data_IF_338382794006
#
_entry.id   IF_338382794006
#
_cell.length_a   1.000
_cell.length_b   1.000
_cell.length_c   1.000
_cell.angle_alpha   90.00
_cell.angle_beta   90.00
_cell.angle_gamma   90.00
#
_symmetry.space_group_name_H-M   'P 1'
#
loop_
_entity.id
_entity.type
_entity.pdbx_description
1 polymer ?
#
# COMPACT_ATOMS: atom_id res chain seq x y z
N UNK A 1 -24.42 -13.86 0.33
CA UNK A 1 -23.75 -13.65 1.29
C UNK A 1 -21.83 -13.41 1.20
N UNK A 2 -21.84 -12.24 1.28
CA UNK A 2 -20.09 -11.99 1.08
C UNK A 2 -19.65 -11.64 2.38
N UNK A 3 -18.77 -12.94 2.40
CA UNK A 3 -17.69 -13.16 3.77
C UNK A 3 -16.40 -13.19 3.34
N UNK A 4 -15.93 -12.03 3.70
CA UNK A 4 -14.78 -11.07 3.68
C UNK A 4 -13.30 -12.30 4.08
N UNK A 5 -12.82 -13.03 3.72
CA UNK A 5 -11.81 -13.59 3.88
C UNK A 5 -10.56 -12.59 3.94
N UNK A 6 -10.24 -12.11 4.81
CA UNK A 6 -9.40 -11.03 4.88
C UNK A 6 -8.23 -11.89 4.85
N UNK A 7 -7.47 -12.33 3.42
CA UNK A 7 -6.35 -13.22 3.68
C UNK A 7 -4.89 -11.72 3.57
N UNK A 8 -4.55 -12.07 4.73
CA UNK A 8 -4.15 -11.00 5.67
C UNK A 8 -2.15 -11.25 5.42
N UNK A 9 -2.11 -12.50 4.48
CA UNK A 9 -0.91 -13.19 4.20
C UNK A 9 0.11 -12.63 3.26
N UNK A 10 -0.41 -11.71 2.04
CA UNK A 10 0.24 -10.96 1.12
C UNK A 10 0.47 -9.50 1.21
N UNK A 11 -0.70 -8.90 2.25
CA UNK A 11 -0.74 -7.31 2.57
C UNK A 11 0.30 -6.89 2.38
N UNK A 12 1.85 -7.05 2.61
CA UNK A 12 2.77 -6.11 3.16
C UNK A 12 3.84 -6.55 2.38
N UNK A 13 4.05 -5.92 0.91
CA UNK A 13 5.05 -6.11 0.07
C UNK A 13 6.22 -5.00 0.47
N UNK A 14 7.05 -5.69 0.75
CA UNK A 14 8.11 -4.92 1.36
C UNK A 14 9.16 -3.84 0.25
N UNK A 15 8.82 -4.54 -1.17
CA UNK A 15 8.80 -3.36 -2.21
C UNK A 15 8.26 -1.97 -1.46
N UNK A 16 7.32 -1.80 -0.93
CA UNK A 16 6.71 -0.47 -0.56
C UNK A 16 7.58 0.59 0.76
N UNK A 17 8.60 -0.69 1.04
CA UNK A 17 9.49 0.13 1.68
C UNK A 17 10.57 1.44 0.87
N UNK A 18 10.63 1.18 -0.53
CA UNK A 18 11.01 1.79 -1.57
C UNK A 18 11.04 2.61 -1.52
N UNK A 19 11.47 3.76 -1.22
CA UNK A 19 11.96 5.81 -1.98
C UNK A 19 11.03 5.94 -3.39
N UNK A 20 10.38 6.55 -2.98
CA UNK A 20 9.54 7.25 -4.24
C UNK A 20 8.70 6.15 -4.93
N UNK A 21 8.26 5.14 -4.18
CA UNK A 21 7.32 4.11 -4.59
C UNK A 21 5.55 4.73 -5.11
N UNK A 22 5.46 5.79 -4.40
CA UNK A 22 4.36 6.62 -4.07
C UNK A 22 3.76 7.58 -5.03
N UNK A 23 4.85 8.17 -5.94
CA UNK A 23 5.44 8.96 -6.97
C UNK A 23 4.92 7.78 -8.22
N UNK A 24 5.69 7.21 -8.38
CA UNK A 24 5.72 6.35 -9.51
C UNK A 24 4.13 5.38 -9.60
N UNK A 25 3.37 5.22 -8.18
CA UNK A 25 2.24 4.64 -8.72
C UNK A 25 1.13 5.64 -8.97
N UNK A 26 1.39 6.96 -8.60
CA UNK A 26 0.46 8.13 -8.70
C UNK A 26 0.56 8.61 -10.14
N UNK A 27 1.94 8.53 -10.99
CA UNK A 27 2.15 8.27 -11.95
C UNK A 27 1.48 7.43 -12.87
N UNK A 28 1.45 6.87 -12.54
CA UNK A 28 0.46 5.61 -13.74
C UNK A 28 -1.31 5.51 -13.09
N UNK A 29 -1.31 6.85 -13.12
CA UNK A 29 -3.14 6.75 -12.70
C UNK A 29 -3.73 6.11 -11.27
N UNK A 30 -2.84 5.61 -10.31
CA UNK A 30 -3.75 4.98 -9.51
C UNK A 30 -4.16 6.41 -8.35
N UNK A 31 -5.69 6.79 -8.68
CA UNK A 31 -5.68 7.60 -7.46
C UNK A 31 -6.07 7.05 -5.37
N UNK A 32 -6.71 5.70 -5.39
CA UNK A 32 -6.48 5.35 -4.24
C UNK A 32 -5.29 5.06 -3.77
N UNK A 33 -4.08 5.73 -3.30
CA UNK A 33 -2.67 5.20 -2.71
C UNK A 33 -2.91 4.69 -1.67
N UNK A 34 -3.88 4.92 -0.79
CA UNK A 34 -4.49 4.57 0.74
C UNK A 34 -4.68 2.63 0.57
N UNK A 35 -5.32 3.06 -0.43
CA UNK A 35 -6.16 1.47 -0.57
C UNK A 35 -5.06 0.73 -1.31
N UNK A 36 -4.39 1.49 -2.22
CA UNK A 36 -2.75 0.55 -2.65
C UNK A 36 -1.84 0.23 -1.55
N UNK A 37 -1.43 1.28 -0.85
CA UNK A 37 -0.37 0.93 0.34
C UNK A 37 -0.95 0.02 1.31
N UNK A 38 -2.41 0.12 1.58
CA UNK A 38 -3.14 -1.22 2.82
C UNK A 38 -3.33 -2.44 1.86
N UNK A 39 -2.94 -2.67 -0.11
CA UNK A 39 -3.64 -3.97 -0.21
C UNK A 39 -4.60 -4.11 -0.44
N UNK A 40 -5.72 -3.07 0.00
CA UNK A 40 -6.67 -3.36 -0.13
C UNK A 40 -7.31 -4.61 -0.88
N UNK A 41 -7.22 -4.28 -2.36
CA UNK A 41 -7.27 -5.33 -3.36
C UNK A 41 -5.69 -6.00 -3.91
N UNK A 42 -5.66 -6.91 -3.55
CA UNK A 42 -4.05 -7.78 -3.91
C UNK A 42 -4.08 -7.41 -5.67
N UNK A 43 -4.93 -7.64 -5.90
CA UNK A 43 -5.06 -8.26 -7.66
C UNK A 43 -4.58 -6.80 -8.05
N UNK A 44 -5.06 -6.00 -8.12
CA UNK A 44 -4.93 -4.55 -8.26
C UNK A 44 -3.85 -4.23 -8.20
N UNK A 45 -3.36 -4.27 -6.50
CA UNK A 45 -1.82 -3.58 -6.30
C UNK A 45 -0.99 -5.07 -7.11
N UNK A 46 -0.94 -6.44 -7.55
CA UNK A 46 -0.18 -7.27 -7.61
C UNK A 46 0.11 -6.47 -9.46
N UNK A 47 -0.70 -6.11 -10.19
CA UNK A 47 -1.47 -5.64 -11.24
C UNK A 47 -0.15 -3.92 -11.50
N UNK A 48 -0.20 -2.98 -10.38
CA UNK A 48 0.27 -1.94 -10.70
C UNK A 48 1.79 -2.12 -10.20
N UNK A 49 2.23 -3.47 -9.59
CA UNK A 49 3.67 -3.38 -9.03
C UNK A 49 3.81 -4.26 -10.57
N UNK A 50 3.21 -5.28 -11.71
CA UNK A 50 3.96 -5.66 -12.60
C UNK A 50 4.20 -4.50 -13.56
N UNK A 51 3.54 -3.38 -13.80
CA UNK A 51 3.45 -2.47 -14.57
C UNK A 51 5.16 -1.63 -14.23
N UNK A 52 4.98 -1.05 -13.05
CA UNK A 52 5.94 -0.73 -12.62
C UNK A 52 7.61 -1.52 -12.40
N UNK A 53 7.37 -2.67 -12.57
CA UNK A 53 8.92 -3.74 -12.54
C UNK A 53 8.99 -3.35 -14.14
N UNK A 54 8.01 -3.47 -14.88
CA UNK A 54 8.46 -3.43 -16.88
C UNK A 54 8.93 -2.50 -16.72
N UNK A 55 8.32 -0.94 -15.84
CA UNK A 55 8.45 0.39 -16.59
C UNK A 55 10.46 0.82 -15.83
N UNK A 56 10.59 0.24 -14.86
CA UNK A 56 11.43 0.18 -14.07
C UNK A 56 12.47 -0.51 -14.98
N UNK A 57 12.46 -1.65 -15.42
CA UNK A 57 13.36 -2.69 -16.06
C UNK A 57 13.63 -2.15 -17.46
N UNK A 58 12.93 -1.39 -18.74
CA UNK A 58 12.89 -0.50 -19.60
C UNK A 58 13.43 0.48 -19.44
N UNK A 59 13.33 1.17 -18.39
CA UNK A 59 14.30 2.65 -18.29
C UNK A 59 15.62 2.43 -17.71
N UNK A 60 15.82 1.32 -16.71
CA UNK A 60 17.28 0.60 -16.63
C UNK A 60 18.48 0.56 -17.71
N UNK A 61 17.52 -0.45 -18.54
CA UNK A 61 18.31 -1.37 -19.65
C UNK A 61 18.41 0.09 -20.61
N UNK A 62 17.53 1.13 -20.89
CA UNK A 62 18.18 1.97 -22.01
C UNK A 62 18.96 3.03 -21.22
N UNK A 63 19.11 2.87 -19.96
CA UNK A 63 19.97 4.29 -19.01
C UNK A 63 21.15 3.64 -19.12
N UNK A 64 21.72 2.26 -18.39
CA UNK A 64 22.79 1.51 -19.03
C UNK A 64 23.45 1.66 -19.80
N UNK A 65 22.83 1.18 -21.06
CA UNK A 65 23.32 1.30 -22.85
C UNK A 65 23.93 2.60 -22.67
N UNK A 66 22.69 3.71 -22.59
CA UNK A 66 23.39 4.91 -22.82
C UNK A 66 24.81 5.73 -22.52
N UNK A 67 24.58 4.91 -21.01
CA UNK A 67 25.95 4.99 -20.31
C UNK A 67 27.41 4.40 -20.34
N UNK A 68 26.64 3.09 -21.10
CA UNK A 68 28.18 2.21 -21.17
C UNK A 68 28.11 1.93 -20.17
N UNK A 69 27.16 1.13 -18.69
CA UNK A 69 27.80 0.15 -17.85
C UNK A 69 27.06 -0.58 -17.78
N UNK A 70 27.43 -1.86 -16.73
CA UNK A 70 26.28 -3.48 -17.16
C UNK A 70 25.73 -3.27 -16.47
N UNK A 71 24.69 -4.67 -16.20
CA UNK A 71 23.99 -4.45 -15.35
C UNK A 71 24.15 -4.78 -13.50
N UNK A 72 25.42 -5.77 -13.72
CA UNK A 72 26.45 -6.19 -12.50
C UNK A 72 26.57 -4.86 -12.03
N UNK A 73 27.21 -3.70 -12.67
CA UNK A 73 28.15 -2.84 -12.00
C UNK A 73 27.23 -1.53 -11.07
N UNK A 74 25.62 -1.27 -11.58
CA UNK A 74 25.14 -0.81 -10.87
C UNK A 74 25.47 -0.22 -9.46
N UNK A 75 25.35 -1.03 -8.57
CA UNK A 75 25.33 -1.57 -7.37
C UNK A 75 26.69 -0.53 -7.23
N UNK A 76 27.67 -1.29 -7.71
CA UNK A 76 29.20 -0.89 -7.21
C UNK A 76 30.19 0.17 -7.66
N UNK A 77 29.62 0.81 -9.12
CA UNK A 77 29.71 2.05 -9.63
C UNK A 77 29.83 3.28 -8.05
N UNK A 78 30.76 3.46 -7.91
CA UNK A 78 31.45 4.98 -7.27
C UNK A 78 30.95 6.53 -7.48
N UNK A 79 29.88 6.19 -8.38
CA UNK A 79 29.42 7.44 -8.96
C UNK A 79 28.26 7.56 -7.80
N UNK A 80 28.09 8.79 -6.77
CA UNK A 80 27.19 9.02 -6.05
C UNK A 80 26.00 9.77 -7.06
N UNK A 81 25.92 10.21 -8.22
CA UNK A 81 24.70 10.75 -8.72
C UNK A 81 24.19 9.55 -9.29
N UNK A 82 24.40 8.31 -9.02
CA UNK A 82 23.65 7.40 -9.86
C UNK A 82 23.00 6.66 -8.46
N UNK A 83 23.05 7.62 -7.39
CA UNK A 83 21.89 6.97 -6.47
C UNK A 83 20.49 7.25 -6.78
N UNK A 84 19.32 7.58 -7.30
CA UNK A 84 18.42 7.05 -8.28
C UNK A 84 18.29 5.70 -8.77
N UNK A 85 19.22 5.55 -9.94
CA UNK A 85 19.71 4.50 -10.61
C UNK A 85 19.56 3.44 -9.18
N UNK A 86 20.54 3.71 -8.42
CA UNK A 86 20.81 2.51 -7.41
C UNK A 86 19.40 1.37 -7.19
N UNK A 87 18.78 2.86 -6.30
CA UNK A 87 17.52 2.55 -5.76
C UNK A 87 16.04 1.86 -6.09
N UNK A 88 16.29 2.21 -7.62
CA UNK A 88 15.27 1.80 -8.40
C UNK A 88 15.51 0.38 -9.29
N UNK A 89 16.67 -0.33 -9.15
CA UNK A 89 17.64 -1.19 -9.71
C UNK A 89 17.48 -2.26 -8.24
N UNK A 90 17.62 -1.92 -7.52
CA UNK A 90 17.62 -2.54 -5.78
C UNK A 90 15.69 -2.91 -5.54
N UNK A 91 14.98 -2.36 -6.63
CA UNK A 91 13.37 -2.16 -6.24
C UNK A 91 13.52 -3.17 -7.21
N UNK A 92 13.89 -3.26 -8.94
CA UNK A 92 13.85 -4.56 -10.01
C UNK A 92 14.27 -5.58 -9.30
N UNK A 93 15.17 -5.85 -8.45
CA UNK A 93 16.09 -6.93 -7.91
C UNK A 93 14.85 -7.79 -6.80
N UNK A 94 14.43 -7.02 -6.74
CA UNK A 94 13.15 -7.43 -5.42
C UNK A 94 12.16 -7.91 -6.05
N UNK A 95 11.33 -6.43 -6.89
CA UNK A 95 10.25 -7.01 -7.46
C UNK A 95 10.31 -8.28 -8.80
N UNK A 96 11.61 -8.89 -8.98
CA UNK A 96 12.27 -9.92 -9.59
C UNK A 96 11.66 -11.31 -9.01
N UNK A 97 12.10 -10.79 -7.23
CA UNK A 97 12.02 -12.13 -6.14
C UNK A 97 10.40 -12.18 -5.96
N UNK A 98 10.10 -11.29 -5.91
CA UNK A 98 8.19 -11.30 -5.73
C UNK A 98 7.67 -12.40 -7.18
N UNK A 99 8.06 -11.62 -8.49
CA UNK A 99 7.47 -12.25 -9.78
C UNK A 99 7.56 -13.90 -10.01
N UNK A 100 8.84 -13.97 -9.20
CA UNK A 100 9.14 -15.50 -9.53
C UNK A 100 7.89 -16.04 -8.47
N UNK A 101 8.41 -15.68 -7.34
CA UNK A 101 7.26 -16.19 -5.97
C UNK A 101 5.88 -16.31 -6.60
N UNK A 102 4.87 -15.65 -7.36
CA UNK A 102 4.10 -15.66 -7.90
C UNK A 102 3.84 -16.29 -8.88
N UNK A 103 4.96 -16.07 -10.05
CA UNK A 103 4.60 -17.39 -11.35
C UNK A 103 4.68 -19.15 -10.24
N UNK A 104 5.69 -19.18 -9.76
CA UNK A 104 5.86 -20.44 -8.93
C UNK A 104 4.71 -20.91 -8.14
N UNK A 105 3.56 -20.09 -7.30
CA UNK A 105 2.65 -20.29 -7.60
C UNK A 105 1.63 -20.48 -8.42
N UNK A 106 1.58 -19.88 -10.13
CA UNK A 106 1.00 -20.31 -10.42
C UNK A 106 1.03 -21.47 -11.58
N UNK A 107 2.40 -22.00 -11.48
CA UNK A 107 2.75 -23.00 -12.48
C UNK A 107 3.09 -24.32 -11.02
N UNK A 108 2.98 -24.02 -10.41
CA UNK A 108 2.80 -25.14 -9.07
C UNK A 108 4.59 -25.53 -9.02
N UNK A 109 5.07 -24.67 -9.16
CA UNK A 109 7.18 -24.88 -9.59
C UNK A 109 7.58 -25.13 -7.72
N UNK A 110 7.71 -26.23 -7.39
CA UNK A 110 8.48 -25.59 -5.84
C UNK A 110 9.56 -25.42 -5.64
N UNK A 111 10.64 -25.65 -6.67
CA UNK A 111 11.70 -25.14 -6.99
C UNK A 111 12.01 -23.75 -7.07
N UNK A 112 10.76 -22.77 -7.32
CA UNK A 112 11.00 -21.52 -7.60
C UNK A 112 10.46 -20.95 -6.72
N UNK A 113 8.85 -21.10 -5.88
CA UNK A 113 8.48 -21.43 -4.41
C UNK A 113 9.72 -21.01 -3.17
N UNK A 114 10.25 -21.91 -3.55
CA UNK A 114 11.08 -22.35 -2.44
C UNK A 114 12.49 -21.52 -2.71
N UNK A 115 13.40 -21.25 -3.86
CA UNK A 115 14.22 -20.16 -3.70
C UNK A 115 13.56 -18.69 -3.96
N UNK A 116 12.48 -18.22 -3.92
CA UNK A 116 12.00 -17.09 -3.66
C UNK A 116 11.65 -16.54 -2.48
N UNK A 117 11.23 -17.99 -1.78
CA UNK A 117 11.16 -17.57 -0.23
C UNK A 117 12.65 -17.38 0.69
N UNK A 118 13.81 -18.24 0.09
CA UNK A 118 14.72 -18.06 0.73
C UNK A 118 15.15 -16.58 0.34
N UNK A 119 15.44 -16.31 -1.20
CA UNK A 119 15.62 -15.07 -1.70
C UNK A 119 14.85 -13.68 -0.76
N UNK A 120 14.05 -14.18 -0.50
CA UNK A 120 12.92 -12.73 0.18
C UNK A 120 13.30 -12.77 1.69
N UNK A 121 13.60 -13.94 2.08
CA UNK A 121 13.71 -14.00 3.49
C UNK A 121 14.83 -12.88 4.40
N UNK A 122 15.37 -12.68 4.23
CA UNK A 122 16.13 -11.18 4.52
C UNK A 122 15.97 -10.17 4.55
N UNK A 123 14.83 -9.94 3.70
CA UNK A 123 14.30 -8.41 3.49
C UNK A 123 12.91 -8.49 4.42
N UNK A 124 12.32 -9.84 5.10
CA UNK A 124 11.79 -9.99 6.39
C UNK A 124 12.36 -9.27 7.81
N UNK A 125 13.88 -9.88 7.57
CA UNK A 125 14.72 -8.92 8.65
C UNK A 125 14.63 -7.59 8.79
N UNK A 126 14.48 -6.92 7.68
CA UNK A 126 14.94 -5.77 7.80
C UNK A 126 13.40 -4.22 7.76
N UNK A 127 12.33 -5.84 7.67
CA UNK A 127 11.11 -4.96 7.93
C UNK A 127 11.03 -5.12 9.15
N UNK A 128 11.21 -5.52 9.71
CA UNK A 128 10.86 -5.75 11.41
C UNK A 128 9.36 -6.73 11.32
N UNK A 129 9.70 -7.91 10.66
CA UNK A 129 9.13 -8.72 10.41
C UNK A 129 9.53 -10.32 10.41
N UNK A 130 10.37 -10.40 11.84
CA UNK A 130 11.13 -11.85 12.22
C UNK A 130 10.16 -12.78 12.60
N UNK A 131 9.28 -13.16 12.79
CA UNK A 131 8.27 -14.35 12.54
C UNK A 131 8.34 -14.96 11.28
N UNK A 132 7.94 -14.09 10.65
CA UNK A 132 8.45 -14.63 8.78
C UNK A 132 9.27 -14.97 8.44
N UNK A 133 11.08 -14.55 8.83
CA UNK A 133 11.74 -14.89 8.23
C UNK A 133 11.91 -16.03 9.39
N UNK A 134 11.80 -16.57 10.46
CA UNK A 134 11.99 -17.87 11.44
C UNK A 134 11.15 -18.62 10.87
N UNK A 135 9.89 -18.69 10.25
CA UNK A 135 9.24 -19.40 9.67
C UNK A 135 9.77 -19.83 8.34
N UNK A 136 10.69 -19.12 7.46
CA UNK A 136 10.71 -19.30 6.28
C UNK A 136 12.23 -20.28 6.94
N UNK A 137 13.01 -20.11 7.59
CA UNK A 137 14.25 -20.59 8.13
C UNK A 137 13.66 -21.92 8.76
N UNK A 138 12.69 -22.36 9.42
CA UNK A 138 12.40 -23.55 9.96
C UNK A 138 11.85 -24.55 8.55
N UNK A 139 11.25 -23.57 8.12
CA UNK A 139 10.79 -24.36 6.38
C UNK A 139 11.88 -24.71 5.47
N UNK A 140 12.44 -24.07 5.39
CA UNK A 140 13.64 -24.66 4.59
C UNK A 140 14.73 -25.34 5.55
N UNK A 141 15.08 -25.49 6.96
CA UNK A 141 15.76 -26.52 7.19
C UNK A 141 15.13 -27.88 7.54
N UNK A 142 13.61 -28.11 7.15
CA UNK A 142 12.40 -29.01 7.45
C UNK A 142 13.02 -29.68 5.63
N UNK A 143 13.08 -29.01 4.79
CA UNK A 143 13.29 -29.56 3.59
C UNK A 143 14.64 -30.28 3.49
N UNK A 144 15.50 -29.18 4.08
CA UNK A 144 16.98 -29.93 3.92
C UNK A 144 17.17 -31.17 4.62
N UNK A 145 16.19 -31.13 6.03
CA UNK A 145 16.94 -32.80 6.95
C UNK A 145 15.65 -33.89 6.20
N UNK A 146 15.18 -33.54 5.20
CA UNK A 146 13.70 -34.46 4.62
C UNK A 146 14.38 -34.64 3.18
N UNK A 147 15.03 -35.30 2.45
CA UNK A 147 15.41 -35.12 0.83
C UNK A 147 14.38 -35.96 0.40
N UNK A 148 13.99 -36.77 1.09
CA UNK A 148 12.79 -37.47 0.02
C UNK A 148 11.78 -36.71 -0.04
N UNK A 149 11.37 -36.21 0.92
CA UNK A 149 9.96 -34.76 0.97
C UNK A 149 10.38 -33.75 -0.24
N UNK A 150 11.21 -33.22 -0.11
CA UNK A 150 12.35 -32.35 -1.23
C UNK A 150 11.39 -32.61 -2.77
N UNK A 151 12.00 -33.91 -2.75
CA UNK A 151 11.67 -35.11 -3.96
C UNK A 151 10.19 -34.72 -4.63
N UNK A 152 9.49 -35.17 -3.57
CA UNK A 152 8.03 -35.47 -3.37
C UNK A 152 7.65 -33.89 -3.97
N UNK A 153 7.87 -32.94 -3.36
CA UNK A 153 7.39 -31.87 -3.38
C UNK A 153 7.57 -31.38 -5.01
N UNK A 154 8.67 -31.43 -5.27
CA UNK A 154 9.33 -31.51 -6.73
C UNK A 154 8.35 -31.86 -7.84
N UNK A 155 8.25 -33.33 -7.71
CA UNK A 155 6.70 -33.60 -8.53
C UNK A 155 5.47 -33.51 -7.95
N UNK A 156 4.84 -33.22 -7.09
CA UNK A 156 3.61 -32.88 -6.76
C UNK A 156 2.95 -31.61 -7.65
N UNK A 157 3.76 -30.55 -7.56
CA UNK A 157 3.34 -29.56 -8.57
C UNK A 157 2.92 -28.58 -6.64
N UNK A 158 3.69 -28.26 -6.16
CA UNK A 158 3.81 -27.50 -5.11
C UNK A 158 2.77 -26.20 -4.98
N UNK A 159 1.66 -26.48 -4.94
CA UNK A 159 0.44 -25.61 -4.59
C UNK A 159 0.40 -25.59 -3.26
N UNK A 160 0.97 -24.37 -2.72
CA UNK A 160 0.89 -23.70 -1.51
C UNK A 160 1.37 -24.38 -0.27
N UNK A 161 2.09 -25.47 -0.57
CA UNK A 161 2.67 -26.09 1.08
C UNK A 161 3.54 -24.99 1.67
N UNK A 162 4.36 -24.29 1.03
CA UNK A 162 5.33 -23.32 1.56
C UNK A 162 4.62 -22.22 2.10
N UNK A 163 3.52 -21.54 1.57
CA UNK A 163 3.13 -20.04 1.75
C UNK A 163 2.20 -21.07 3.04
N UNK A 164 1.98 -21.91 3.09
CA UNK A 164 0.85 -22.97 3.88
C UNK A 164 1.69 -22.89 5.39
N UNK A 165 2.83 -23.51 5.47
CA UNK A 165 3.68 -23.55 6.41
C UNK A 165 4.30 -22.36 6.62
N UNK A 166 4.33 -21.70 6.41
CA UNK A 166 5.12 -20.24 6.99
C UNK A 166 3.65 -19.75 7.57
N UNK A 167 2.04 -19.33 7.12
CA UNK A 167 1.33 -18.69 7.37
C UNK A 167 1.11 -19.90 8.66
N UNK A 168 0.69 -21.25 9.16
CA UNK A 168 0.32 -21.62 10.17
C UNK A 168 1.76 -21.61 11.40
N UNK A 169 2.89 -21.13 10.91
CA UNK A 169 3.93 -21.04 12.01
C UNK A 169 3.70 -19.67 12.35
N UNK A 170 3.12 -18.67 11.70
CA UNK A 170 2.99 -17.11 11.90
C UNK A 170 2.09 -17.09 12.95
N UNK A 171 0.77 -17.37 11.95
CA UNK A 171 -0.36 -17.24 12.73
C UNK A 171 -1.46 -18.11 13.73
N UNK A 172 -0.57 -19.67 13.54
CA UNK A 172 -1.59 -20.48 14.04
C UNK A 172 -2.79 -20.62 13.37
N UNK A 173 -3.29 -20.90 12.44
CA UNK A 173 -4.26 -20.92 11.71
C UNK A 173 -4.05 -22.56 11.55
N UNK A 174 -4.93 -23.28 11.89
CA UNK A 174 -5.19 -25.03 11.20
C UNK A 174 -6.01 -24.72 10.36
N UNK A 175 -5.03 -25.28 9.31
CA UNK A 175 -6.03 -25.94 7.74
C UNK A 175 -6.81 -26.62 7.82
N UNK A 176 -8.26 -26.12 7.27
CA UNK A 176 -9.20 -26.97 7.39
C UNK A 176 -9.53 -26.93 4.88
N UNK A 177 -10.27 -28.44 4.77
CA UNK A 177 -10.47 -28.56 3.68
C UNK A 177 -11.31 -27.26 2.78
N UNK A 178 -11.87 -26.46 3.28
CA UNK A 178 -12.64 -25.38 2.82
C UNK A 178 -11.74 -24.27 2.50
N UNK A 179 -10.81 -24.20 3.56
CA UNK A 179 -9.67 -22.87 3.61
C UNK A 179 -8.90 -23.82 2.32
N UNK A 180 -8.43 -24.83 2.06
CA UNK A 180 -7.67 -25.36 0.82
C UNK A 180 -7.94 -25.17 -0.32
N UNK A 181 -9.34 -25.67 -0.45
CA UNK A 181 -10.55 -24.99 -1.85
C UNK A 181 -10.30 -23.64 -2.25
N UNK A 182 -11.43 -22.69 -0.97
CA UNK A 182 -10.86 -21.41 -1.41
C UNK A 182 -10.27 -21.32 -1.79
N UNK A 183 -9.09 -21.10 -1.41
CA UNK A 183 -7.32 -20.74 -2.08
C UNK A 183 -7.19 -21.03 -3.21
N UNK A 184 -8.01 -22.51 -3.73
CA UNK A 184 -7.04 -23.27 -5.07
C UNK A 184 -7.99 -22.55 -5.86
N UNK A 185 -8.97 -22.26 -6.07
CA UNK A 185 -9.93 -21.33 -6.57
C UNK A 185 -9.52 -19.92 -6.60
N UNK A 186 -8.91 -19.17 -5.99
CA UNK A 186 -8.22 -18.36 -5.56
C UNK A 186 -6.98 -17.92 -6.68
N UNK A 187 -6.13 -19.06 -6.91
CA UNK A 187 -5.01 -19.21 -7.68
C UNK A 187 -5.53 -19.14 -9.06
N UNK A 188 -6.31 -19.94 -9.13
CA UNK A 188 -7.14 -20.24 -10.63
C UNK A 188 -7.43 -18.88 -11.25
N UNK A 189 -8.52 -18.45 -10.67
CA UNK A 189 -8.99 -17.25 -10.84
C UNK A 189 -7.58 -16.24 -11.29
N UNK A 190 -7.13 -16.28 -10.29
CA UNK A 190 -5.55 -15.46 -10.97
C UNK A 190 -4.79 -15.82 -12.45
N UNK A 191 -4.59 -16.83 -12.23
CA UNK A 191 -3.77 -17.33 -13.85
C UNK A 191 -4.44 -17.14 -15.09
N UNK A 192 -5.73 -17.44 -14.53
CA UNK A 192 -7.08 -17.19 -16.05
C UNK A 192 -6.63 -15.81 -16.70
N UNK A 193 -7.23 -14.85 -15.45
CA UNK A 193 -6.81 -13.01 -14.90
C UNK A 193 -5.85 -12.18 -15.70
N UNK A 194 -4.65 -13.16 -15.33
CA UNK A 194 -3.12 -12.56 -16.00
C UNK A 194 -2.89 -13.09 -17.19
N UNK A 195 -3.28 -14.56 -17.56
CA UNK A 195 -3.75 -14.79 -19.27
C UNK A 195 -4.13 -13.51 -19.91
N UNK A 196 -5.23 -12.99 -19.29
CA UNK A 196 -6.36 -12.11 -20.05
C UNK A 196 -4.75 -10.78 -19.95
N UNK A 197 -4.65 -10.31 -19.44
CA UNK A 197 -4.32 -9.16 -18.97
C UNK A 197 -3.03 -9.07 -20.25
N UNK A 198 -2.05 -10.14 -19.95
CA UNK A 198 -0.92 -10.53 -20.97
C UNK A 198 -1.98 -10.64 -22.20
N UNK A 199 -2.67 -11.02 -22.45
CA UNK A 199 -3.58 -10.91 -24.12
C UNK A 199 -4.23 -9.47 -24.09
N UNK A 200 -4.34 -8.74 -23.46
CA UNK A 200 -4.50 -7.27 -23.19
C UNK A 200 -3.11 -6.49 -23.47
N UNK A 201 -2.06 -6.60 -23.21
CA UNK A 201 -1.04 -6.00 -23.51
C UNK A 201 -0.15 -6.55 -24.85
N UNK A 202 0.01 -7.68 -24.87
CA UNK A 202 0.67 -7.98 -26.29
C UNK A 202 -0.68 -7.95 -27.30
N UNK A 203 -1.88 -7.49 -27.19
CA UNK A 203 -2.87 -7.44 -28.25
C UNK A 203 -2.97 -8.44 -28.88
N UNK A 204 -3.47 -10.07 -28.19
CA UNK A 204 -4.16 -10.52 -28.42
C UNK A 204 -5.83 -10.70 -27.96
N UNK A 205 -6.59 -11.07 -29.11
CA UNK A 205 -7.84 -10.33 -29.56
C UNK A 205 -8.94 -10.77 -28.72
N UNK A 206 -8.95 -11.61 -27.36
CA UNK A 206 -9.85 -12.18 -26.83
C UNK A 206 -10.51 -11.22 -25.72
N UNK A 207 -10.29 -9.93 -25.74
CA UNK A 207 -10.75 -9.04 -24.72
C UNK A 207 -11.10 -7.81 -25.09
N UNK A 208 -12.40 -7.56 -25.19
CA UNK A 208 -12.63 -6.30 -26.02
C UNK A 208 -12.73 -5.34 -24.89
N UNK A 209 -11.59 -4.28 -24.45
CA UNK A 209 -11.44 -2.86 -24.56
C UNK A 209 -11.26 -1.74 -25.48
N UNK A 210 -11.95 -0.73 -25.32
CA UNK A 210 -11.98 -0.15 -26.20
C UNK A 210 -10.41 0.19 -26.78
N UNK A 211 -9.81 0.64 -27.91
CA UNK A 211 -8.67 0.58 -28.06
C UNK A 211 -7.88 1.75 -27.40
N UNK A 212 -8.76 2.95 -27.55
CA UNK A 212 -8.19 3.99 -26.65
C UNK A 212 -8.11 3.69 -25.20
N UNK A 213 -8.44 3.01 -24.41
CA UNK A 213 -8.12 3.03 -22.92
C UNK A 213 -6.53 2.19 -23.06
N UNK A 214 -6.29 1.26 -24.10
CA UNK A 214 -5.10 0.28 -24.22
C UNK A 214 -3.84 1.16 -24.46
N UNK A 215 -4.38 2.32 -25.50
CA UNK A 215 -3.55 3.46 -26.00
C UNK A 215 -3.29 3.80 -24.51
N UNK A 216 -4.34 4.90 -24.30
CA UNK A 216 -3.63 6.01 -22.36
C UNK A 216 -2.71 4.91 -21.40
N UNK A 217 -3.13 3.20 -21.40
CA UNK A 217 -2.00 3.19 -19.95
C UNK A 217 -0.64 2.57 -20.92
N UNK A 218 -0.66 2.35 -22.25
CA UNK A 218 0.47 2.01 -22.80
C UNK A 218 1.24 4.11 -22.95
N UNK A 219 1.03 4.66 -23.26
CA UNK A 219 1.43 6.08 -23.04
C UNK A 219 1.90 6.43 -21.47
N UNK A 220 0.65 6.57 -20.45
CA UNK A 220 1.42 6.69 -19.50
C UNK A 220 2.25 6.05 -19.01
N UNK A 221 2.75 4.42 -19.49
CA UNK A 221 3.83 3.79 -18.91
C UNK A 221 5.22 4.12 -19.76
N UNK A 222 5.18 4.57 -21.02
CA UNK A 222 6.01 5.50 -21.61
C UNK A 222 6.53 6.61 -21.05
N UNK A 223 5.40 7.58 -20.58
CA UNK A 223 6.03 8.59 -19.89
C UNK A 223 6.60 8.61 -18.80
N UNK A 224 6.12 7.30 -18.05
CA UNK A 224 7.00 6.95 -16.64
C UNK A 224 8.69 6.42 -17.18
N UNK A 225 8.87 5.87 -17.81
CA UNK A 225 9.60 4.72 -18.69
C UNK A 225 10.98 6.21 -18.89
N UNK A 226 10.55 6.91 -19.40
CA UNK A 226 10.96 8.43 -19.76
C UNK A 226 11.21 9.70 -18.79
N UNK A 227 10.77 9.65 -17.77
CA UNK A 227 10.85 10.53 -16.43
C UNK A 227 12.41 9.58 -15.95
N UNK A 228 11.74 8.39 -15.38
CA UNK A 228 12.95 7.68 -15.17
C UNK A 228 14.42 7.84 -15.54
N UNK A 229 14.22 7.40 -16.68
CA UNK A 229 15.71 7.56 -17.73
C UNK A 229 16.06 8.72 -17.16
N UNK A 230 15.42 9.62 -17.21
CA UNK A 230 15.79 11.13 -16.69
C UNK A 230 16.33 11.80 -15.27
N UNK A 231 15.55 11.05 -14.30
CA UNK A 231 15.54 11.24 -13.33
C UNK A 231 17.16 10.21 -12.64
N UNK A 232 17.39 9.09 -13.43
CA UNK A 232 18.45 8.18 -13.17
C UNK A 232 19.65 9.01 -13.64
N UNK A 233 20.07 10.31 -14.31
CA UNK A 233 21.11 11.28 -14.72
C UNK A 233 21.22 12.39 -13.96
N UNK A 234 20.11 12.96 -13.18
CA UNK A 234 20.31 14.29 -12.62
C UNK A 234 20.81 14.11 -10.83
N UNK A 235 21.74 14.73 -11.18
CA UNK A 235 22.39 15.36 -10.02
C UNK A 235 21.45 15.36 -8.38
N UNK A 236 20.05 16.53 -8.88
CA UNK A 236 19.24 16.35 -7.75
C UNK A 236 18.20 15.73 -8.54
N UNK A 237 17.59 14.55 -8.27
CA UNK A 237 16.60 13.76 -8.84
C UNK A 237 15.28 14.31 -8.25
N UNK A 238 15.30 14.43 -6.73
CA UNK A 238 14.13 15.16 -6.37
C UNK A 238 13.56 16.74 -6.60
N UNK A 239 14.07 17.03 -7.67
CA UNK A 239 13.83 18.39 -8.48
C UNK A 239 12.62 18.02 -9.42
N UNK A 240 12.90 16.78 -9.98
CA UNK A 240 11.77 16.19 -11.07
C UNK A 240 10.53 16.54 -10.38
N UNK A 241 9.74 16.77 -11.42
CA UNK A 241 8.27 17.01 -11.87
C UNK A 241 7.35 15.43 -11.10
N UNK A 242 7.62 14.30 -11.19
CA UNK A 242 7.83 12.92 -10.76
C UNK A 242 7.91 13.11 -9.28
N UNK A 243 8.24 13.55 -8.29
CA UNK A 243 8.78 13.79 -6.94
C UNK A 243 7.97 15.05 -6.28
N UNK A 244 7.07 15.93 -6.88
CA UNK A 244 6.64 16.75 -6.42
C UNK A 244 5.66 16.73 -5.57
N UNK A 245 4.70 15.70 -5.87
CA UNK A 245 3.53 15.31 -4.76
C UNK A 245 3.72 14.60 -4.12
N UNK A 246 4.63 13.68 -4.02
CA UNK A 246 5.27 12.59 -3.16
C UNK A 246 6.52 12.38 -2.85
N UNK A 247 6.98 13.58 -2.30
CA UNK A 247 8.46 13.62 -2.11
C UNK A 247 8.98 12.67 -1.28
N UNK A 248 9.84 11.86 -1.80
CA UNK A 248 10.73 11.09 -0.81
C UNK A 248 11.12 11.31 0.35
N UNK A 249 11.46 11.27 1.47
CA UNK A 249 11.65 11.77 2.58
C UNK A 249 13.21 10.92 2.73
N UNK A 250 13.84 9.84 2.28
CA UNK A 250 14.97 9.03 2.73
C UNK A 250 15.56 8.92 1.59
N UNK A 251 15.58 9.72 0.60
CA UNK A 251 16.41 9.58 -1.26
C UNK A 251 17.60 10.58 -0.68
N UNK A 252 18.03 10.48 0.13
CA UNK A 252 19.83 11.28 1.21
C UNK A 252 20.75 10.11 1.16
N UNK A 253 22.09 10.73 1.65
CA UNK A 253 22.56 9.32 1.51
C UNK A 253 22.73 8.44 3.05
N UNK A 254 22.49 8.72 3.75
CA UNK A 254 22.01 7.70 5.19
C UNK A 254 20.72 7.38 4.62
N UNK A 255 19.43 7.57 4.18
CA UNK A 255 18.70 6.82 3.99
C UNK A 255 18.80 5.87 2.74
N UNK A 256 20.38 6.17 1.58
CA UNK A 256 20.60 5.18 0.30
C UNK A 256 21.27 4.18 1.15
N UNK A 257 22.40 4.49 2.49
CA UNK A 257 23.24 3.34 3.34
C UNK A 257 22.30 1.97 3.60
N UNK A 258 21.32 3.16 4.86
CA UNK A 258 19.94 2.06 5.34
C UNK A 258 19.47 1.00 4.04
N UNK A 259 18.89 1.49 2.90
CA UNK A 259 18.41 0.51 1.93
C UNK A 259 19.23 -0.19 1.56
N UNK A 260 20.33 -0.14 1.57
CA UNK A 260 21.33 -1.03 0.65
C UNK A 260 21.85 -1.58 1.70
N UNK A 261 21.80 -1.27 2.72
CA UNK A 261 22.49 -2.47 3.54
C UNK A 261 21.47 -3.24 4.33
N UNK A 262 20.32 -3.31 3.94
CA UNK A 262 19.07 -4.02 4.06
C UNK A 262 19.14 -5.66 3.62
N UNK A 263 19.41 -5.85 2.57
CA UNK A 263 19.95 -7.01 2.30
C UNK A 263 21.01 -7.59 2.81
N UNK A 264 22.13 -7.10 3.08
CA UNK A 264 23.15 -7.93 3.86
C UNK A 264 23.22 -8.42 5.09
N UNK A 265 22.28 -7.36 5.59
CA UNK A 265 22.05 -7.25 7.28
C UNK A 265 20.78 -8.19 7.51
N UNK A 266 19.83 -8.49 6.80
CA UNK A 266 18.99 -9.61 6.81
C UNK A 266 19.89 -11.00 6.81
N UNK A 267 20.68 -11.18 5.80
CA UNK A 267 21.12 -12.46 5.14
C UNK A 267 21.90 -12.88 6.82
N UNK A 268 22.56 -11.80 7.42
CA UNK A 268 23.63 -12.34 9.04
C UNK A 268 22.11 -12.37 9.89
N UNK A 269 21.33 -11.47 9.66
CA UNK A 269 20.02 -11.84 10.41
C UNK A 269 19.31 -13.17 10.61
N UNK A 270 19.36 -13.74 9.31
CA UNK A 270 18.31 -15.30 9.03
C UNK A 270 19.57 -16.20 9.81
N UNK A 271 21.04 -15.87 9.27
CA UNK A 271 22.02 -17.46 9.25
C UNK A 271 21.98 -17.14 11.14
N UNK A 272 22.04 -16.10 12.07
CA UNK A 272 21.61 -16.09 13.92
C UNK A 272 19.98 -16.62 13.86
N UNK A 273 19.41 -16.64 13.29
CA UNK A 273 17.45 -17.17 13.75
C UNK A 273 18.03 -18.57 13.23
N UNK A 274 18.59 -19.51 12.16
CA UNK A 274 19.01 -20.40 12.02
C UNK A 274 19.53 -21.21 12.88
N UNK A 275 21.04 -20.75 13.48
CA UNK A 275 21.43 -21.05 15.14
C UNK A 275 20.74 -21.10 16.03
N UNK A 276 20.17 -20.20 16.79
CA UNK A 276 19.53 -19.64 17.71
C UNK A 276 18.00 -20.65 18.04
N UNK A 277 17.37 -20.17 16.97
CA UNK A 277 16.24 -21.03 16.86
C UNK A 277 15.76 -22.63 16.10
N UNK A 278 16.34 -22.81 15.05
CA UNK A 278 16.37 -24.09 14.32
C UNK A 278 17.06 -25.10 14.80
N UNK A 279 17.91 -24.41 14.69
CA UNK A 279 19.73 -25.60 15.36
C UNK A 279 19.40 -25.47 16.74
N UNK A 280 19.23 -25.06 17.68
CA UNK A 280 19.22 -24.49 19.21
C UNK A 280 20.77 -24.46 19.70
N UNK A 281 21.22 -24.81 19.13
CA UNK A 281 22.72 -24.38 19.37
C UNK A 281 23.20 -23.22 19.06
N UNK A 282 22.91 -21.95 19.88
CA UNK A 282 22.90 -20.67 20.18
C UNK A 282 21.82 -20.46 21.11
N UNK A 283 22.58 -19.48 22.31
CA UNK A 283 21.54 -18.76 22.91
C UNK A 283 20.61 -17.71 22.55
N UNK A 284 19.60 -17.68 22.52
CA UNK A 284 18.68 -16.81 21.52
C UNK A 284 18.75 -15.24 22.24
N UNK A 285 19.09 -14.98 20.96
CA UNK A 285 19.11 -13.27 21.22
C UNK A 285 17.91 -12.36 20.96
N UNK A 286 17.25 -11.95 21.20
CA UNK A 286 15.95 -10.94 21.20
C UNK A 286 16.61 -9.82 20.79
N UNK A 287 17.71 -9.18 20.62
CA UNK A 287 18.37 -8.11 19.99
C UNK A 287 17.81 -7.83 18.74
N UNK A 288 17.85 -6.58 18.12
CA UNK A 288 16.93 -6.23 16.46
C UNK A 288 16.16 -6.92 16.25
N UNK A 289 15.18 -8.10 16.71
CA UNK A 289 14.11 -8.54 16.01
C UNK A 289 12.47 -7.61 15.88
N UNK A 290 13.00 -6.39 16.20
CA UNK A 290 12.20 -5.77 16.01
C UNK A 290 12.60 -3.92 15.41
N UNK A 291 13.79 -4.04 15.23
CA UNK A 291 14.36 -3.47 14.15
C UNK A 291 14.46 -2.69 13.03
N UNK A 292 13.99 -2.11 12.31
CA UNK A 292 13.35 -1.33 10.86
C UNK A 292 14.64 -0.85 10.41
N UNK A 293 15.03 -1.45 9.24
CA UNK A 293 16.12 -1.10 8.45
C UNK A 293 15.65 0.07 8.08
N UNK A 294 14.38 0.30 7.32
CA UNK A 294 14.14 1.06 6.47
C UNK A 294 12.68 1.89 6.72
N UNK A 295 13.01 3.10 7.15
CA UNK A 295 11.90 4.20 7.43
C UNK A 295 10.83 4.40 6.09
N UNK A 296 9.57 3.97 6.48
CA UNK A 296 8.35 3.76 5.93
C UNK A 296 7.24 4.84 5.58
N UNK A 297 7.59 5.54 4.43
CA UNK A 297 6.88 7.05 4.45
C UNK A 297 5.13 6.35 4.34
N UNK A 298 4.16 6.60 4.69
CA UNK A 298 3.16 6.24 4.48
C UNK A 298 2.15 7.67 4.21
N UNK A 299 1.26 6.75 3.01
CA UNK A 299 -0.11 8.13 2.23
C UNK A 299 -0.43 9.01 3.22
N UNK A 300 -1.09 8.67 4.97
CA UNK A 300 -1.30 9.75 5.78
C UNK A 300 -0.17 10.68 5.89
N UNK A 301 0.87 10.28 6.14
CA UNK A 301 2.20 11.60 6.17
C UNK A 301 2.19 12.96 5.47
N UNK A 302 1.78 12.03 4.34
CA UNK A 302 1.90 13.63 2.86
C UNK A 302 0.73 14.36 3.16
N UNK A 303 -0.86 13.64 3.80
CA UNK A 303 -2.35 14.40 3.82
C UNK A 303 -1.48 15.62 5.16
N UNK A 304 -1.03 14.51 5.75
CA UNK A 304 -0.04 15.71 7.04
C UNK A 304 0.39 16.52 7.13
N UNK A 305 1.20 16.58 6.16
CA UNK A 305 2.19 17.43 5.50
C UNK A 305 1.51 18.77 4.91
N UNK A 306 0.42 18.14 3.83
CA UNK A 306 -0.20 19.00 3.12
C UNK A 306 -0.92 19.78 4.12
N UNK A 307 -1.71 19.56 5.32
CA UNK A 307 -2.80 20.24 5.96
C UNK A 307 -1.99 21.00 6.97
N UNK A 308 -0.46 20.72 7.36
CA UNK A 308 0.29 22.06 7.92
C UNK A 308 0.44 22.70 7.27
N UNK A 309 1.16 22.95 6.26
CA UNK A 309 1.66 23.72 5.58
C UNK A 309 0.17 24.78 4.59
N UNK A 310 -1.13 24.04 4.57
CA UNK A 310 -2.06 25.13 4.67
C UNK A 310 -2.38 25.95 5.87
N UNK A 311 -1.97 25.54 6.76
CA UNK A 311 -1.75 26.24 7.71
C UNK A 311 -1.06 27.49 8.62
N UNK A 312 0.27 27.10 7.97
CA UNK A 312 1.07 28.12 7.75
C UNK A 312 0.88 29.07 6.66
N UNK A 313 0.11 28.80 5.94
CA UNK A 313 0.08 29.84 4.44
C UNK A 313 -1.20 31.31 5.19
N UNK A 314 -1.71 30.58 6.21
CA UNK A 314 -2.99 31.53 6.90
C UNK A 314 -2.39 32.61 7.78
N UNK A 315 -1.52 32.42 8.44
CA UNK A 315 -0.54 33.43 9.26
C UNK A 315 0.58 33.80 8.47
N UNK A 316 0.63 35.08 8.16
CA UNK A 316 1.36 35.96 7.83
C UNK A 316 1.81 36.90 9.00
N UNK A 317 2.97 36.98 9.55
CA UNK A 317 3.13 38.16 10.50
C UNK A 317 2.96 39.33 10.07
N UNK A 318 2.00 39.95 11.69
CA UNK A 318 2.23 41.44 12.30
C UNK A 318 3.24 41.74 13.22
N UNK A 319 3.95 42.51 12.83
CA UNK A 319 5.62 42.80 13.83
C UNK A 319 5.40 44.46 12.61
N UNK A 320 5.92 45.69 13.44
CA UNK A 320 5.94 46.49 14.85
C UNK A 320 4.84 47.88 14.14
N UNK A 321 5.70 48.45 14.62
CA UNK A 321 5.19 49.47 15.93
C UNK A 321 4.48 50.79 16.49
N UNK A 322 4.11 51.11 16.90
CA UNK A 322 2.67 52.54 17.82
C UNK A 322 3.26 53.71 17.47
N UNK A 323 2.44 54.52 16.63
CA UNK A 323 2.17 55.61 17.44
C UNK A 323 0.85 56.11 17.74
N UNK A 324 0.18 56.59 18.89
CA UNK A 324 -0.91 57.84 18.96
C UNK A 324 -0.78 58.95 18.30
N UNK A 325 -2.24 59.32 17.45
CA UNK A 325 -2.66 60.75 17.89
C UNK A 325 -4.49 60.86 17.89
N UNK A 326 -5.32 61.25 18.75
CA UNK A 326 -6.43 61.48 18.75
C UNK A 326 -6.66 62.26 17.70
N UNK A 327 -8.01 62.32 17.29
CA UNK A 327 -9.50 63.63 17.53
C UNK A 327 -10.55 63.29 16.36
N UNK A 328 -11.42 63.20 16.82
CA UNK A 328 -13.13 63.46 16.96
C UNK A 328 -13.92 62.21 16.48
N UNK A 329 -14.68 62.11 18.02
CA UNK A 329 -15.69 62.29 17.74
C UNK A 329 -17.27 61.36 17.38
N UNK A 330 -18.42 60.79 17.33
CA UNK A 330 -18.96 59.58 17.30
C UNK A 330 -20.02 59.52 16.38
N UNK A 331 -20.14 57.93 15.39
CA UNK A 331 -21.25 58.27 14.98
C UNK A 331 -21.41 56.37 15.33
N UNK A 332 -22.69 56.15 15.70
CA UNK A 332 -23.14 54.32 16.34
C UNK A 332 -23.15 53.27 14.86
N UNK A 333 -22.02 52.64 15.00
CA UNK A 333 -21.86 51.46 14.15
C UNK A 333 -22.53 50.27 14.58
N UNK A 334 -23.94 50.15 14.04
CA UNK A 334 -24.62 48.99 13.81
C UNK A 334 -23.62 47.83 13.94
N UNK A 335 -23.85 47.21 14.62
CA UNK A 335 -22.86 45.26 15.16
C UNK A 335 -23.38 44.56 13.99
N UNK A 336 -23.36 44.69 12.40
CA UNK A 336 -24.27 43.62 11.69
C UNK A 336 -22.80 42.88 11.58
N UNK A 337 -23.26 41.81 12.65
CA UNK A 337 -22.81 40.35 12.56
C UNK A 337 -22.86 39.54 11.35
N UNK A 338 -22.02 40.06 10.41
CA UNK A 338 -21.40 38.48 9.95
C UNK A 338 -21.24 37.28 10.10
N UNK A 339 -22.18 36.40 10.02
CA UNK A 339 -22.50 35.25 10.41
C UNK A 339 -21.37 34.60 10.03
N UNK A 340 -20.50 33.84 10.85
CA UNK A 340 -19.15 32.57 10.83
C UNK A 340 -20.02 31.58 10.32
N UNK A 341 -19.85 30.91 9.15
CA UNK A 341 -20.00 29.55 9.05
C UNK A 341 -18.98 28.41 10.13
N UNK A 342 -19.30 28.33 11.36
CA UNK A 342 -18.97 27.29 12.28
C UNK A 342 -19.00 26.06 11.87
N UNK A 343 -17.94 25.32 11.33
CA UNK A 343 -17.85 23.87 10.52
C UNK A 343 -18.65 22.74 12.00
N UNK A 344 -19.56 21.93 12.05
CA UNK A 344 -19.36 20.94 12.60
C UNK A 344 -19.73 20.83 13.53
N UNK A 345 -21.14 21.65 14.36
CA UNK A 345 -21.25 20.75 15.71
C UNK A 345 -22.10 20.07 15.48
N UNK A 346 -21.91 18.43 15.86
CA UNK A 346 -22.70 16.76 16.10
C UNK A 346 -23.83 17.67 16.20
N UNK A 347 -25.11 18.12 15.76
CA UNK A 347 -26.39 18.26 16.14
C UNK A 347 -26.75 16.73 17.43
N UNK A 348 -27.18 17.23 18.62
CA UNK A 348 -27.70 16.54 19.43
C UNK A 348 -29.30 16.35 19.15
N UNK A 349 -29.69 15.74 19.15
CA UNK A 349 -31.27 15.31 18.63
C UNK A 349 -31.96 15.70 20.45
N UNK A 350 -32.41 16.31 20.31
CA UNK A 350 -33.42 16.80 21.74
C UNK A 350 -34.27 15.84 21.66
N UNK A 351 -34.97 16.25 23.20
CA UNK A 351 -36.09 15.12 24.18
C UNK A 351 -37.47 15.24 22.92
N UNK A 352 -37.75 16.56 22.49
CA UNK A 352 -39.12 17.23 21.77
C UNK A 352 -38.93 16.28 20.38
N UNK A 353 -37.65 16.67 19.68
CA UNK A 353 -37.43 15.82 18.21
C UNK A 353 -36.95 14.55 18.36
N UNK A 354 -36.85 13.71 19.51
CA UNK A 354 -37.03 11.79 19.59
C UNK A 354 -38.31 12.29 19.33
N UNK A 355 -39.26 12.86 20.09
CA UNK A 355 -40.70 12.00 20.52
C UNK A 355 -41.38 11.95 18.60
N UNK A 356 -40.95 13.42 18.35
CA UNK A 356 -41.68 13.61 16.69
C UNK A 356 -41.25 12.06 15.94
N UNK A 357 -39.50 12.29 16.20
CA UNK A 357 -39.19 11.16 15.09
C UNK A 357 -40.13 9.61 15.52
N UNK A 358 -40.33 9.32 16.51
CA UNK A 358 -40.50 8.27 17.26
C UNK A 358 -42.22 8.16 16.50
N UNK A 359 -42.50 8.48 15.91
CA UNK A 359 -44.18 8.17 15.66
C UNK A 359 -44.33 7.85 14.57
N UNK A 360 -42.98 8.07 13.17
CA UNK A 360 -42.04 6.67 12.41
C UNK A 360 -42.25 5.53 12.64
N UNK A 361 -41.72 5.24 14.09
CA UNK A 361 -41.88 3.63 14.22
C UNK A 361 -42.71 2.76 13.86
N UNK A 362 -43.81 3.34 13.68
CA UNK A 362 -45.16 2.49 13.04
C UNK A 362 -44.85 1.67 11.87
N UNK A 363 -43.83 2.50 10.93
CA UNK A 363 -43.22 1.55 9.78
C UNK A 363 -42.24 0.81 9.98
N UNK A 364 -42.44 -0.29 9.85
CA UNK A 364 -41.42 -1.33 10.18
C UNK A 364 -40.67 -1.79 9.29
N UNK A 365 -41.01 -1.97 7.64
CA UNK A 365 -40.30 -2.42 6.13
C UNK A 365 -39.92 -1.09 5.21
N UNK A 366 -41.14 -0.55 5.45
CA UNK A 366 -40.98 0.42 4.41
C UNK A 366 -41.52 1.77 5.16
N UNK A 367 -40.55 3.32 4.50
CA UNK A 367 -40.85 4.20 5.48
C UNK A 367 -41.60 5.51 3.79
N UNK A 368 -43.00 6.15 3.72
CA UNK A 368 -43.37 6.57 2.83
C UNK A 368 -42.80 8.03 2.76
N UNK A 369 -42.23 8.71 1.61
CA UNK A 369 -41.94 9.66 1.75
C UNK A 369 -42.90 11.17 1.96
N UNK A 370 -44.13 10.84 2.08
CA UNK A 370 -45.11 11.86 2.49
C UNK A 370 -44.91 11.35 4.22
N UNK A 371 -44.82 10.32 4.68
CA UNK A 371 -44.51 10.60 6.12
C UNK A 371 -43.52 11.44 6.72
N UNK A 372 -42.28 11.66 5.94
CA UNK A 372 -40.90 12.20 6.03
C UNK A 372 -41.13 13.38 5.91
N UNK A 373 -41.97 14.09 4.89
CA UNK A 373 -42.49 15.53 4.70
C UNK A 373 -43.14 16.18 5.86
N UNK A 374 -43.89 15.15 6.39
CA UNK A 374 -44.85 15.57 7.54
C UNK A 374 -44.12 15.40 8.60
N UNK A 375 -43.20 14.83 9.20
CA UNK A 375 -42.14 15.07 10.36
C UNK A 375 -41.54 16.03 9.98
N UNK A 376 -40.53 16.17 8.88
CA UNK A 376 -39.86 17.19 8.75
C UNK A 376 -40.19 18.76 8.77
N UNK A 377 -41.89 18.98 8.53
CA UNK A 377 -42.36 20.38 8.52
C UNK A 377 -42.47 20.66 10.43
N UNK A 378 -42.10 19.66 11.25
CA UNK A 378 -42.31 19.48 12.55
C UNK A 378 -40.85 19.82 13.35
N UNK A 379 -39.72 19.63 12.14
CA UNK A 379 -38.25 19.54 12.97
C UNK A 379 -37.41 20.64 11.96
N UNK A 380 -36.44 20.93 13.49
CA UNK A 380 -35.79 21.66 12.96
C UNK A 380 -34.69 21.65 11.36
N UNK A 381 -34.25 22.83 10.70
CA UNK A 381 -33.89 22.79 8.95
C UNK A 381 -32.66 22.32 9.18
N UNK A 382 -32.14 21.29 10.55
CA UNK A 382 -30.41 20.25 10.58
C UNK A 382 -31.22 19.37 9.96
N UNK A 383 -32.24 19.03 10.20
CA UNK A 383 -32.91 17.32 10.11
C UNK A 383 -33.32 17.78 8.38
N UNK A 384 -32.36 16.69 7.87
CA UNK A 384 -32.72 16.35 6.20
C UNK A 384 -33.20 14.85 5.95
N UNK A 385 -33.74 14.72 4.62
CA UNK A 385 -34.38 13.59 4.91
C UNK A 385 -33.42 12.50 5.07
N UNK A 386 -32.45 12.61 4.60
CA UNK A 386 -31.55 11.77 4.66
C UNK A 386 -31.00 11.27 6.06
N UNK A 387 -31.03 11.94 7.38
CA UNK A 387 -30.70 12.42 8.60
C UNK A 387 -32.18 11.64 9.15
N UNK A 388 -33.74 11.84 8.46
CA UNK A 388 -34.32 11.53 9.51
C UNK A 388 -34.69 10.06 8.79
N UNK A 389 -34.10 9.77 7.61
CA UNK A 389 -34.23 8.37 7.34
C UNK A 389 -33.37 7.00 7.67
N UNK A 390 -32.01 8.11 8.21
CA UNK A 390 -30.91 7.58 9.09
C UNK A 390 -31.45 7.03 10.51
N UNK A 391 -31.74 7.55 10.71
CA UNK A 391 -32.31 7.81 12.41
C UNK A 391 -33.36 6.62 12.54
N UNK A 392 -34.58 6.64 11.56
CA UNK A 392 -35.27 5.97 11.69
C UNK A 392 -34.88 4.56 11.83
N UNK A 393 -33.94 3.70 10.46
CA UNK A 393 -33.24 2.40 9.97
C UNK A 393 -32.95 1.84 11.72
N UNK A 394 -31.75 2.98 12.19
CA UNK A 394 -31.38 2.72 13.44
C UNK A 394 -32.57 2.54 14.95
N UNK A 395 -33.75 2.74 14.49
CA UNK A 395 -34.64 3.05 15.65
C UNK A 395 -36.10 2.09 15.54
N UNK A 396 -36.07 1.24 14.20
CA UNK A 396 -37.42 1.38 13.80
C UNK A 396 -37.47 0.08 14.97
N UNK A 397 -36.28 -0.90 14.82
CA UNK A 397 -36.63 -2.46 15.98
C UNK A 397 -36.31 -2.57 17.18
N UNK A 398 -35.74 -0.77 17.96
CA UNK A 398 -35.48 -0.54 19.25
C UNK A 398 -36.39 -0.15 20.28
N UNK A 399 -37.43 -1.01 20.98
CA UNK A 399 -37.75 -0.15 21.77
C UNK A 399 -36.85 0.96 23.06
N UNK A 400 -37.58 1.98 23.29
CA UNK A 400 -36.81 3.07 23.89
C UNK A 400 -36.18 2.65 25.49
#
# INVERSE_FOLDING_TARGET
>A
MYERGHDKCDRKYEMKEIYGLLSLVSHLGVHFLDKFEAAVDYRSTARVLDLLWVAVGIAINIYIKKIGISLSDIIDDENDAHGCLKIWYLYYKWAAIWKVHQMGMRIGNFGLLRNSLFATAPLYASAAKSNYMTAIAHYLSIIAAHPKLEERLNYCGAFKFPAMFVKQNVYGNIIDEKNLRNQIKSSQDERERIDLLMSEYLNDYTVSYSKRAIKSRKESLWELVNDLITVFGMFDPLSHQLFQEYTPTEMHKEGLSRLFDCYPNGLERIKAVYWQEVLKTEDRNPQGRRTIGVVRTKVKDYNSKKKAEKRKIVIPELTQPVVEDLNETPLTIELQSKRRKTAGARHRTTEDETAILCALKIYKNYLPEDAIGSVREKLSEVWTVKKVREWWNYHKNKEL
#
